data_IF_766434170593
#
_entry.id   IF_766434170593
#
_cell.length_a   1.000
_cell.length_b   1.000
_cell.length_c   1.000
_cell.angle_alpha   90.00
_cell.angle_beta   90.00
_cell.angle_gamma   90.00
#
_symmetry.space_group_name_H-M   'P 1'
#
loop_
_entity.id
_entity.type
_entity.pdbx_description
1 polymer ?
#
# COMPACT_ATOMS: atom_id res chain seq x y z
N UNK A 1 -6.08 -6.19 16.05
CA UNK A 1 -6.08 -5.87 14.40
C UNK A 1 -4.78 -5.35 13.65
N UNK A 2 -4.88 -6.16 12.36
CA UNK A 2 -3.39 -5.93 11.57
C UNK A 2 -3.48 -4.38 11.54
N UNK A 3 -2.43 -3.66 11.84
CA UNK A 3 -1.85 -2.13 10.65
C UNK A 3 -0.94 -2.28 10.42
N UNK A 4 -1.07 -1.73 8.95
CA UNK A 4 0.53 -2.22 8.33
C UNK A 4 0.64 -0.32 7.77
N UNK A 5 2.11 -0.62 7.22
CA UNK A 5 2.20 0.97 6.89
C UNK A 5 2.72 0.34 5.14
N UNK A 6 2.40 1.35 4.68
CA UNK A 6 2.23 1.28 3.23
C UNK A 6 2.94 1.52 2.25
N UNK A 7 4.02 1.38 1.64
CA UNK A 7 4.91 1.95 1.07
C UNK A 7 5.14 1.71 -0.62
N UNK A 8 5.76 2.88 -1.53
CA UNK A 8 5.68 2.57 -3.00
C UNK A 8 7.07 2.86 -3.42
N UNK A 9 7.36 1.89 -4.42
CA UNK A 9 8.64 1.87 -4.64
C UNK A 9 8.55 3.02 -6.40
N UNK A 10 9.50 4.36 -5.82
CA UNK A 10 9.74 4.95 -6.79
C UNK A 10 11.44 4.90 -6.81
N UNK A 11 11.78 5.01 -8.00
CA UNK A 11 13.35 5.21 -8.39
C UNK A 11 14.47 4.20 -7.69
N UNK A 12 13.99 3.25 -7.11
CA UNK A 12 14.53 2.19 -6.20
C UNK A 12 14.51 2.54 -4.85
N UNK A 13 13.68 3.69 -4.82
CA UNK A 13 13.58 3.52 -3.30
C UNK A 13 11.97 3.41 -2.59
N UNK A 14 11.94 3.09 -1.19
CA UNK A 14 10.49 2.96 -0.98
C UNK A 14 10.52 4.52 -0.25
N UNK A 15 8.92 4.94 -0.20
CA UNK A 15 8.44 5.38 0.16
C UNK A 15 7.00 5.16 0.78
N UNK A 16 6.82 5.93 2.21
CA UNK A 16 5.47 5.77 3.07
C UNK A 16 4.44 6.58 2.00
N UNK A 17 3.57 5.69 2.26
CA UNK A 17 1.86 6.42 1.02
C UNK A 17 1.50 6.83 2.54
N UNK A 18 1.01 5.41 3.00
CA UNK A 18 -0.21 5.58 3.77
C UNK A 18 0.59 4.62 5.13
N UNK A 19 -0.10 5.10 6.49
CA UNK A 19 0.09 4.54 7.43
C UNK A 19 -0.79 3.91 8.24
N UNK A 20 -0.82 2.53 8.97
CA UNK A 20 -2.17 2.30 9.77
C UNK A 20 -3.17 1.84 8.97
N UNK A 21 -2.51 1.18 7.70
CA UNK A 21 -3.81 0.49 6.81
C UNK A 21 -4.52 -0.37 7.34
N UNK A 22 -5.60 -0.23 7.20
CA UNK A 22 -6.43 -1.84 7.48
C UNK A 22 -7.65 -2.18 6.23
N UNK A 23 -7.81 -1.87 5.17
CA UNK A 23 -8.49 -1.95 4.57
C UNK A 23 -7.34 -2.00 2.85
N UNK A 24 -7.21 -2.99 2.22
CA UNK A 24 -6.75 -2.91 0.71
C UNK A 24 -7.00 -3.42 -0.17
N UNK A 25 -8.08 -3.03 -0.98
CA UNK A 25 -9.01 -3.42 -1.98
C UNK A 25 -8.57 -3.16 -3.59
N UNK A 26 -8.49 -4.33 -3.93
CA UNK A 26 -8.12 -4.37 -5.86
C UNK A 26 -9.09 -2.73 -6.14
N UNK A 27 -8.67 -1.73 -7.42
CA UNK A 27 -9.52 -1.13 -7.87
C UNK A 27 -10.18 -1.49 -9.15
N UNK A 28 -11.50 -1.28 -9.90
CA UNK A 28 -11.70 -1.58 -10.90
C UNK A 28 -10.78 -1.99 -12.35
N UNK A 29 -10.09 -0.41 -12.40
CA UNK A 29 -9.68 0.25 -13.75
C UNK A 29 -7.80 -0.22 -13.08
N UNK A 30 -7.36 -1.24 -12.33
CA UNK A 30 -6.41 -1.63 -11.90
C UNK A 30 -5.69 -1.16 -10.50
N UNK A 31 -4.97 -1.10 -10.02
CA UNK A 31 -4.24 -0.59 -8.90
C UNK A 31 -5.11 -1.49 -7.52
N UNK A 32 -4.63 -0.60 -6.58
CA UNK A 32 -5.09 -1.25 -4.82
C UNK A 32 -6.28 0.85 -4.00
N UNK A 33 -7.02 0.32 -3.45
CA UNK A 33 -7.01 1.53 -3.17
C UNK A 33 -7.03 1.07 -1.29
N UNK A 34 -6.16 1.82 -0.45
CA UNK A 34 -6.01 1.67 0.86
C UNK A 34 -6.60 2.33 1.35
N UNK A 35 -6.99 2.00 2.77
CA UNK A 35 -7.74 2.77 3.70
C UNK A 35 -7.18 2.54 4.81
N UNK A 36 -6.88 3.54 5.50
CA UNK A 36 -6.28 3.67 6.95
C UNK A 36 -7.32 3.41 8.27
N UNK A 37 -7.08 3.03 9.29
CA UNK A 37 -7.47 2.81 10.52
C UNK A 37 -8.38 4.67 10.98
N UNK A 38 -8.11 5.39 9.92
CA UNK A 38 -8.46 7.42 10.66
C UNK A 38 -9.50 7.33 9.45
N UNK A 39 -9.82 6.39 8.42
CA UNK A 39 -10.64 6.66 7.60
C UNK A 39 -9.63 7.28 6.43
N UNK A 40 -8.55 7.64 6.29
CA UNK A 40 -7.81 8.21 5.24
C UNK A 40 -7.63 7.09 3.62
N UNK A 41 -7.65 7.74 2.99
CA UNK A 41 -7.65 6.83 1.57
C UNK A 41 -6.85 7.60 0.76
N UNK A 42 -6.13 6.20 -0.26
CA UNK A 42 -4.85 6.19 -0.90
C UNK A 42 -5.14 5.27 -1.97
N UNK A 43 -4.85 6.12 -3.81
CA UNK A 43 -5.22 4.84 -4.16
C UNK A 43 -3.58 4.80 -5.56
N UNK A 44 -2.87 3.06 -4.69
CA UNK A 44 -1.66 3.30 -5.85
C UNK A 44 -2.17 2.81 -7.16
N UNK A 45 -1.46 2.89 -8.17
CA UNK A 45 -1.62 2.32 -9.44
C UNK A 45 -0.28 1.40 -9.61
N UNK A 46 -0.46 0.56 -9.17
CA UNK A 46 0.56 -0.48 -9.54
C UNK A 46 0.74 -1.66 -8.74
N UNK A 47 1.21 -2.33 -8.16
CA UNK A 47 1.44 -4.11 -7.92
C UNK A 47 2.07 -4.12 -6.34
N UNK A 48 1.11 -5.26 -5.48
CA UNK A 48 2.10 -5.25 -4.95
C UNK A 48 3.42 -6.03 -5.00
N UNK A 49 4.38 -5.72 -4.17
CA UNK A 49 5.93 -6.28 -4.71
C UNK A 49 6.11 -7.77 -3.91
N UNK A 50 6.00 -7.16 -2.91
CA UNK A 50 5.98 -8.44 -1.19
C UNK A 50 4.88 -7.53 -0.28
N UNK A 51 4.69 -8.09 0.98
CA UNK A 51 4.51 -8.28 2.25
C UNK A 51 5.00 -8.74 3.05
N UNK A 52 5.67 -8.23 4.10
CA UNK A 52 5.94 -8.37 5.43
C UNK A 52 5.32 -8.71 6.96
N UNK A 53 4.48 -9.25 6.89
CA UNK A 53 3.23 -9.20 7.66
C UNK A 53 3.76 -8.94 9.58
N UNK A 54 4.63 -9.87 9.63
CA UNK A 54 6.03 -9.47 10.69
C UNK A 54 6.08 -8.33 11.55
N UNK A 55 6.62 -7.00 10.25
CA UNK A 55 7.04 -6.15 10.09
C UNK A 55 6.20 -4.87 9.87
N UNK A 56 4.54 -5.54 9.95
CA UNK A 56 3.40 -4.67 9.31
C UNK A 56 3.67 -3.90 8.30
N UNK A 57 4.26 -4.36 7.35
CA UNK A 57 5.11 -3.75 5.62
C UNK A 57 4.48 -4.37 4.59
N UNK A 58 3.84 -3.27 3.78
CA UNK A 58 3.43 -3.79 2.54
C UNK A 58 4.05 -3.00 1.70
N UNK A 59 4.79 -3.69 0.33
CA UNK A 59 5.60 -2.63 -0.79
C UNK A 59 4.81 -2.93 -1.82
N UNK A 60 4.10 -1.74 -2.35
CA UNK A 60 3.73 -1.76 -3.80
C UNK A 60 4.79 -1.04 -4.98
N UNK A 61 4.82 -1.25 -6.03
CA UNK A 61 5.61 -0.69 -6.96
C UNK A 61 5.10 -0.54 -8.25
N UNK A 62 5.25 0.73 -9.26
CA UNK A 62 4.48 1.24 -10.25
C UNK A 62 4.59 0.58 -10.87
N UNK A 63 3.52 -0.12 -11.92
CA UNK A 63 3.36 -0.53 -13.55
C UNK A 63 3.77 0.41 -14.56
N UNK A 64 4.46 0.10 -14.82
CA UNK A 64 5.48 0.31 -16.30
C UNK A 64 4.26 1.48 -17.44
#
# INVERSE_FOLDING_TARGET
MCEANAYLIKGGQEELVLESVDIIEPEDEGGYRLVSIFGEQKIIEGKIKFMNLVNHKIVFEEQP
#
